data_IF_125790021791
#
_entry.id   IF_125790021791
#
_cell.length_a   1.000
_cell.length_b   1.000
_cell.length_c   1.000
_cell.angle_alpha   90.00
_cell.angle_beta   90.00
_cell.angle_gamma   90.00
#
_symmetry.space_group_name_H-M   'P 1'
#
loop_
_entity.id
_entity.type
_entity.pdbx_description
1 polymer ?
#
# COMPACT_ATOMS: atom_id res chain seq x y z
N UNK A 1 -12.84 4.53 1.42
CA UNK A 1 -12.71 3.26 2.34
C UNK A 1 -10.89 3.64 3.17
N UNK A 2 -11.11 2.86 4.51
CA UNK A 2 -9.77 3.28 5.09
C UNK A 2 -9.66 1.81 6.06
N UNK A 3 -8.33 1.51 5.68
CA UNK A 3 -7.87 0.32 6.83
C UNK A 3 -6.27 0.49 7.41
N UNK A 4 -6.41 -0.03 8.73
CA UNK A 4 -5.12 0.34 9.19
C UNK A 4 -4.67 -1.09 10.05
N UNK A 5 -3.09 -0.89 10.03
CA UNK A 5 -2.80 -2.38 10.73
C UNK A 5 -1.16 -1.71 11.20
N UNK A 6 -1.41 -2.29 12.83
CA UNK A 6 -0.04 -1.95 13.39
C UNK A 6 0.96 -3.62 13.33
N UNK A 7 2.14 -3.68 13.18
CA UNK A 7 3.27 -4.20 12.23
C UNK A 7 4.78 -4.05 13.44
N UNK A 8 4.75 -4.50 14.58
CA UNK A 8 5.72 -3.96 15.20
C UNK A 8 5.83 -2.27 15.48
N UNK A 9 6.94 -1.76 15.38
CA UNK A 9 6.82 0.13 15.79
C UNK A 9 6.56 0.67 14.29
N UNK A 10 5.41 0.36 13.48
CA UNK A 10 5.24 0.77 12.30
C UNK A 10 3.94 0.67 12.60
N UNK A 11 2.63 1.57 12.13
CA UNK A 11 1.27 1.31 11.60
C UNK A 11 1.40 1.76 10.29
N UNK A 12 0.86 0.87 9.19
CA UNK A 12 0.19 0.99 7.63
C UNK A 12 -1.12 1.42 7.69
N UNK A 13 -0.99 1.74 6.89
CA UNK A 13 -2.96 2.32 5.96
C UNK A 13 -2.77 2.71 5.06
N UNK A 14 -3.89 2.28 4.57
CA UNK A 14 -4.85 2.54 2.95
C UNK A 14 -5.58 2.90 2.97
N UNK A 15 -5.88 4.14 2.47
CA UNK A 15 -7.24 5.07 2.53
C UNK A 15 -7.71 4.69 0.76
N UNK A 16 -8.64 4.26 0.33
CA UNK A 16 -8.90 3.82 -0.66
C UNK A 16 -10.44 4.45 -1.32
N UNK A 17 -10.15 5.69 -2.33
CA UNK A 17 -11.14 6.28 -3.11
C UNK A 17 -11.26 6.34 -4.35
N UNK A 18 -12.93 5.74 -4.71
CA UNK A 18 -13.20 5.47 -5.68
C UNK A 18 -13.63 6.79 -6.59
N UNK A 19 -13.05 6.84 -7.67
CA UNK A 19 -13.71 8.36 -8.55
C UNK A 19 -14.36 7.53 -9.68
N UNK A 20 -15.62 7.49 -10.31
CA UNK A 20 -16.04 7.22 -11.63
C UNK A 20 -16.61 5.64 -11.29
N UNK A 21 -16.41 5.02 -12.70
CA UNK A 21 -16.73 3.59 -12.23
C UNK A 21 -15.59 2.62 -12.11
N UNK A 22 -14.35 3.56 -12.39
CA UNK A 22 -12.86 2.55 -12.71
C UNK A 22 -11.75 2.81 -12.26
N UNK A 23 -11.42 4.38 -11.77
CA UNK A 23 -10.80 5.15 -11.65
C UNK A 23 -10.23 4.55 -9.90
N UNK A 24 -9.48 4.37 -9.15
CA UNK A 24 -9.22 4.30 -7.73
C UNK A 24 -8.20 4.57 -7.36
N UNK A 25 -7.95 5.79 -6.28
CA UNK A 25 -7.11 6.61 -5.76
C UNK A 25 -6.64 5.78 -4.68
N UNK A 26 -6.03 5.32 -4.20
CA UNK A 26 -4.68 5.27 -2.85
C UNK A 26 -4.28 6.17 -2.43
N UNK A 27 -4.35 6.19 -1.41
CA UNK A 27 -3.26 6.85 0.03
C UNK A 27 -2.57 5.62 0.76
N UNK A 28 -1.29 5.18 0.28
CA UNK A 28 -0.88 4.51 1.50
C UNK A 28 -0.46 5.22 2.09
N UNK A 29 0.08 4.73 4.02
CA UNK A 29 0.65 5.45 4.51
C UNK A 29 1.40 4.37 5.67
N UNK A 30 2.48 4.99 5.78
CA UNK A 30 3.27 4.20 6.91
C UNK A 30 3.52 5.33 8.04
N UNK A 31 3.32 5.07 9.53
CA UNK A 31 3.39 5.73 10.63
C UNK A 31 4.77 5.33 11.92
N UNK A 32 5.39 5.66 11.89
CA UNK A 32 6.28 5.06 12.98
C UNK A 32 5.86 5.32 14.46
N UNK A 33 5.52 4.57 15.26
CA UNK A 33 5.01 4.26 16.79
C UNK A 33 6.59 4.15 17.79
N UNK A 34 7.38 3.36 17.30
CA UNK A 34 8.37 3.36 18.13
C UNK A 34 8.79 4.56 19.06
N UNK A 35 10.21 3.94 19.86
CA UNK A 35 10.69 4.91 20.92
C UNK A 35 11.29 6.56 20.29
N UNK A 36 12.16 6.37 19.45
CA UNK A 36 12.93 7.55 18.62
C UNK A 36 11.82 8.42 17.82
N UNK A 37 12.17 9.70 18.31
CA UNK A 37 11.28 11.02 17.78
C UNK A 37 10.93 11.04 16.37
N UNK A 38 12.80 10.53 15.63
CA UNK A 38 12.76 10.38 13.89
C UNK A 38 12.98 8.88 14.36
N UNK A 39 12.70 8.24 13.17
CA UNK A 39 12.77 7.01 12.52
C UNK A 39 13.22 7.31 11.18
N UNK A 40 14.76 6.80 10.86
CA UNK A 40 14.87 6.81 9.07
C UNK A 40 15.02 5.52 8.14
N UNK A 41 14.36 5.46 7.36
CA UNK A 41 13.96 4.19 6.58
C UNK A 41 14.93 4.38 4.98
N UNK A 42 14.98 3.36 4.24
CA UNK A 42 15.43 3.30 3.17
C UNK A 42 14.68 2.48 2.31
N UNK A 43 14.14 3.00 0.78
CA UNK A 43 13.42 2.07 0.11
C UNK A 43 13.90 2.24 -1.32
N UNK A 44 13.16 1.60 -1.66
CA UNK A 44 13.14 2.01 -3.45
C UNK A 44 12.48 3.69 -3.98
N UNK A 45 12.41 3.70 -5.15
CA UNK A 45 12.10 4.70 -5.11
C UNK A 45 10.34 5.00 -5.02
N UNK A 46 9.30 3.59 -4.77
CA UNK A 46 8.14 3.54 -4.43
C UNK A 46 8.43 2.67 -3.04
N UNK A 47 8.58 3.50 -2.31
CA UNK A 47 7.96 2.66 -0.45
C UNK A 47 6.75 1.72 -1.04
N UNK A 48 5.70 2.53 -1.19
CA UNK A 48 4.49 1.27 -1.30
C UNK A 48 4.07 0.88 -2.68
N UNK A 49 4.22 -0.33 -2.47
CA UNK A 49 3.67 -1.36 -3.69
C UNK A 49 1.69 -1.78 -3.29
N UNK A 50 0.91 -1.46 -4.33
CA UNK A 50 -0.11 -1.88 -4.44
C UNK A 50 -0.57 -2.71 -5.56
N UNK A 51 -0.87 -4.02 -5.10
CA UNK A 51 -1.52 -5.10 -5.51
C UNK A 51 -2.66 -5.34 -5.98
N UNK A 52 -3.52 -5.92 -7.17
CA UNK A 52 -4.46 -6.00 -7.21
C UNK A 52 -4.31 -7.80 -7.46
N UNK A 53 -5.11 -8.49 -6.63
CA UNK A 53 -5.43 -9.91 -6.60
C UNK A 53 -6.50 -11.20 -6.73
N UNK A 54 -6.51 -11.80 -7.60
CA UNK A 54 -7.30 -13.01 -8.06
C UNK A 54 -6.77 -13.96 -7.74
N UNK A 55 -7.73 -14.83 -6.69
CA UNK A 55 -7.07 -16.33 -6.43
C UNK A 55 -5.20 -16.15 -6.45
N UNK A 56 -5.00 -15.32 -5.67
CA UNK A 56 -3.34 -15.17 -4.92
C UNK A 56 -2.77 -14.30 -6.52
N UNK A 57 -3.30 -14.70 -7.54
CA UNK A 57 -2.28 -13.62 -8.92
C UNK A 57 -3.12 -12.19 -8.99
N UNK A 58 -1.90 -11.64 -9.12
CA UNK A 58 -1.67 -10.47 -9.88
C UNK A 58 -2.83 -9.80 -11.00
N UNK A 59 -3.59 -9.20 -11.05
CA UNK A 59 -4.18 -8.88 -12.26
C UNK A 59 -3.89 -7.36 -12.86
N UNK A 60 -2.84 -7.03 -12.30
CA UNK A 60 -2.33 -5.74 -13.03
C UNK A 60 -1.50 -6.22 -13.71
N UNK A 61 -0.94 -5.32 -14.76
CA UNK A 61 -0.46 -5.45 -16.07
C UNK A 61 1.42 -5.02 -14.92
N UNK A 62 2.64 -5.63 -15.02
CA UNK A 62 3.98 -6.31 -14.77
C UNK A 62 4.33 -4.40 -14.40
N UNK A 63 5.10 -4.05 -13.41
CA UNK A 63 5.12 -2.56 -13.11
C UNK A 63 6.78 -2.66 -13.68
N UNK A 64 7.67 -1.84 -13.88
CA UNK A 64 9.13 -1.54 -14.09
C UNK A 64 9.35 -1.01 -12.31
N UNK A 65 10.28 -1.49 -11.92
CA UNK A 65 10.62 -1.24 -10.29
C UNK A 65 12.03 -0.39 -10.73
N UNK A 66 12.29 0.70 -10.50
CA UNK A 66 13.73 1.24 -10.33
C UNK A 66 14.75 1.32 -8.88
N UNK A 67 15.87 0.64 -9.09
CA UNK A 67 16.56 0.21 -8.38
C UNK A 67 17.57 1.46 -7.47
N UNK A 68 16.76 2.67 -7.63
CA UNK A 68 17.62 3.50 -6.55
C UNK A 68 16.78 3.53 -5.17
N UNK A 69 17.77 3.79 -4.18
CA UNK A 69 17.54 3.76 -2.75
C UNK A 69 17.42 5.25 -2.40
N UNK A 70 16.25 5.53 -1.77
CA UNK A 70 16.06 6.77 -0.92
C UNK A 70 15.91 6.80 0.56
N UNK A 71 16.38 7.66 1.08
CA UNK A 71 16.06 7.90 2.43
C UNK A 71 14.96 8.50 2.65
N UNK A 72 14.26 8.09 3.43
CA UNK A 72 12.87 9.08 3.98
C UNK A 72 12.33 8.85 5.40
N UNK A 73 12.59 10.22 6.43
CA UNK A 73 12.45 10.46 7.57
C UNK A 73 11.23 10.48 8.20
N UNK A 74 10.95 9.79 8.79
CA UNK A 74 9.50 9.28 9.88
C UNK A 74 9.17 10.13 10.75
N UNK A 75 8.94 11.20 11.08
CA UNK A 75 8.52 11.56 12.33
C UNK A 75 7.40 10.81 13.30
N UNK A 76 7.95 10.20 14.36
CA UNK A 76 6.76 9.33 15.45
C UNK A 76 5.66 10.23 15.10
N UNK A 77 4.65 9.27 14.97
CA UNK A 77 3.32 9.37 15.63
C UNK A 77 2.48 9.90 14.23
N UNK A 78 3.74 10.56 13.04
CA UNK A 78 2.96 11.25 11.87
C UNK A 78 3.22 9.97 10.68
N UNK A 79 2.12 10.51 9.89
CA UNK A 79 1.89 9.59 8.91
C UNK A 79 2.76 10.53 7.70
N UNK A 80 4.05 9.38 7.12
CA UNK A 80 4.15 9.39 5.66
C UNK A 80 2.97 8.75 4.76
N UNK A 81 2.72 9.60 3.73
CA UNK A 81 1.68 8.98 2.40
C UNK A 81 1.99 9.55 1.16
N UNK A 82 2.29 7.90 0.45
CA UNK A 82 1.86 8.76 -1.16
C UNK A 82 0.86 8.54 -1.64
N UNK A 83 0.52 9.04 -3.12
CA UNK A 83 -0.77 9.17 -4.01
C UNK A 83 -0.29 7.99 -4.62
N UNK A 84 -0.99 6.85 -5.12
CA UNK A 84 -1.28 6.29 -6.51
C UNK A 84 -2.56 6.70 -6.94
N UNK A 85 -2.49 6.21 -8.59
CA UNK A 85 -4.09 6.49 -8.65
C UNK A 85 -3.76 4.89 -9.84
N UNK A 86 -5.09 4.19 -10.08
CA UNK A 86 -5.03 2.87 -10.78
C UNK A 86 -5.88 2.94 -11.74
N UNK A 87 -6.14 3.41 -12.86
CA UNK A 87 -7.42 3.20 -13.43
C UNK A 87 -7.60 1.56 -14.25
N UNK A 88 -8.85 1.20 -13.42
CA UNK A 88 -9.03 -0.55 -13.83
C UNK A 88 -9.79 -0.32 -15.14
N UNK A 89 -9.66 -1.76 -16.26
CA UNK A 89 -10.20 -1.69 -17.32
C UNK A 89 -11.84 -2.35 -16.54
N UNK A 90 -13.12 -2.55 -17.28
CA UNK A 90 -13.96 -2.68 -17.17
C UNK A 90 -14.32 -4.39 -16.70
N UNK A 91 -13.10 -5.08 -17.26
CA UNK A 91 -13.04 -6.49 -16.97
C UNK A 91 -12.44 -6.65 -15.64
N UNK A 92 -11.66 -5.89 -14.98
CA UNK A 92 -10.89 -5.90 -13.64
C UNK A 92 -12.01 -4.96 -12.63
N UNK A 93 -12.68 -4.52 -12.66
CA UNK A 93 -13.82 -4.34 -12.28
C UNK A 93 -15.19 -5.02 -11.99
N UNK A 94 -15.47 -5.57 -13.15
CA UNK A 94 -16.46 -6.58 -12.96
C UNK A 94 -15.70 -7.95 -12.28
N UNK A 95 -14.51 -8.60 -12.55
CA UNK A 95 -13.90 -9.18 -11.59
C UNK A 95 -13.23 -8.97 -9.87
N UNK A 96 -13.45 -7.73 -9.79
CA UNK A 96 -12.69 -7.92 -8.08
C UNK A 96 -14.78 -7.47 -7.32
N UNK A 97 -15.25 -6.64 -8.28
CA UNK A 97 -17.00 -6.61 -8.08
C UNK A 97 -17.51 -8.02 -7.33
N UNK A 98 -17.02 -8.98 -7.55
CA UNK A 98 -17.55 -10.24 -7.80
C UNK A 98 -17.15 -10.99 -6.32
N UNK A 99 -16.21 -10.08 -5.38
CA UNK A 99 -15.48 -10.73 -4.35
C UNK A 99 -14.83 -11.43 -4.20
N UNK A 100 -14.41 -12.02 -5.30
CA UNK A 100 -13.13 -12.85 -5.04
C UNK A 100 -11.80 -12.50 -5.90
N UNK A 101 -11.85 -11.03 -5.45
CA UNK A 101 -10.47 -10.08 -5.40
C UNK A 101 -10.02 -9.49 -4.19
N UNK A 102 -8.66 -9.38 -3.95
CA UNK A 102 -7.99 -9.01 -2.70
C UNK A 102 -7.11 -7.63 -3.31
N UNK A 103 -7.01 -6.84 -2.50
CA UNK A 103 -6.09 -5.75 -2.67
C UNK A 103 -5.08 -5.77 -1.58
N UNK A 104 -3.55 -5.71 -1.59
CA UNK A 104 -2.49 -5.74 -0.85
C UNK A 104 -1.68 -4.52 -1.05
N UNK A 105 -1.02 -3.66 -0.12
CA UNK A 105 -0.74 -2.97 0.41
C UNK A 105 0.77 -3.59 0.78
N UNK A 106 1.61 -3.38 0.06
CA UNK A 106 3.62 -3.74 0.46
C UNK A 106 3.89 -2.51 0.90
N UNK A 107 4.44 -2.63 2.29
CA UNK A 107 5.67 -1.21 2.38
C UNK A 107 6.90 -2.15 2.43
N UNK A 108 7.89 -1.64 1.52
CA UNK A 108 9.44 -2.55 1.75
C UNK A 108 10.23 -1.42 1.97
N UNK A 109 11.10 -1.49 3.22
CA UNK A 109 12.57 -0.76 3.21
C UNK A 109 13.20 -1.54 4.30
N UNK A 110 14.64 -1.05 4.29
CA UNK A 110 15.42 -1.34 5.76
C UNK A 110 15.64 -0.22 6.29
N UNK A 111 15.41 -0.53 7.69
CA UNK A 111 15.64 0.21 8.85
C UNK A 111 17.48 0.00 9.60
N UNK A 112 17.60 1.23 10.25
CA UNK A 112 18.85 0.28 10.79
C UNK A 112 18.77 -0.03 12.16
N UNK A 113 17.57 -0.20 12.53
CA UNK A 113 17.74 -1.79 13.58
C UNK A 113 16.69 -2.90 13.32
N UNK A 114 16.56 -2.96 11.99
CA UNK A 114 16.31 -4.46 11.94
C UNK A 114 16.89 -5.22 10.32
N UNK A 115 17.73 -4.92 9.96
CA UNK A 115 18.58 -4.90 9.42
C UNK A 115 17.84 -5.10 7.20
N UNK A 116 18.60 -6.25 6.55
CA UNK A 116 18.09 -6.14 4.96
C UNK A 116 16.90 -6.47 4.74
N UNK A 117 15.69 -5.58 4.21
CA UNK A 117 14.68 -5.85 3.72
C UNK A 117 13.57 -6.09 5.15
N UNK A 118 12.93 -5.27 5.67
CA UNK A 118 11.48 -5.17 6.24
C UNK A 118 10.45 -5.39 5.02
N UNK A 119 9.79 -6.43 5.41
CA UNK A 119 8.30 -6.40 4.27
C UNK A 119 7.14 -5.96 5.32
N UNK A 120 6.70 -5.07 5.62
CA UNK A 120 5.21 -4.94 6.15
C UNK A 120 3.66 -4.77 4.67
N UNK A 121 2.78 -5.82 5.43
CA UNK A 121 1.86 -5.99 4.71
C UNK A 121 0.76 -5.57 5.49
N UNK A 122 -0.59 -5.34 4.74
CA UNK A 122 -2.01 -5.24 4.48
C UNK A 122 -2.53 -5.92 3.48
N UNK A 123 -3.68 -6.54 3.78
CA UNK A 123 -4.57 -7.36 2.79
C UNK A 123 -6.03 -6.99 2.95
N UNK A 124 -6.44 -6.73 2.09
CA UNK A 124 -8.06 -6.33 2.17
C UNK A 124 -8.69 -6.46 1.32
N UNK A 125 -10.30 -7.48 1.27
CA UNK A 125 -11.24 -7.92 0.06
C UNK A 125 -11.57 -6.32 -0.29
N UNK A 126 -11.29 -6.54 -1.82
CA UNK A 126 -11.78 -5.81 -2.92
C UNK A 126 -13.10 -5.34 -2.90
N UNK A 127 -13.94 -6.15 -2.42
CA UNK A 127 -15.74 -5.68 -2.15
C UNK A 127 -15.72 -4.61 -1.42
N UNK A 128 -14.84 -4.34 -0.12
CA UNK A 128 -14.89 -3.61 0.39
C UNK A 128 -14.76 -2.00 -0.03
N UNK A 129 -14.00 -2.13 -0.85
CA UNK A 129 -13.54 -0.81 -1.66
C UNK A 129 -14.15 -0.51 -2.79
N UNK A 130 -15.54 -1.55 -3.58
CA UNK A 130 -15.79 -1.23 -4.72
C UNK A 130 -17.40 -0.79 -3.75
N UNK A 131 -17.91 -1.90 -2.86
CA UNK A 131 -19.42 -1.29 -2.34
C UNK A 131 -19.45 0.08 -1.92
N UNK A 132 -18.40 1.23 -2.46
CA UNK A 132 -19.06 2.70 -1.85
C UNK A 132 -19.69 3.13 -2.39
N UNK A 133 -21.06 3.25 -2.34
CA UNK A 133 -22.25 3.72 -3.31
C UNK A 133 -22.70 4.76 -2.47
#
# INVERSE_FOLDING_TARGET
MTATRQLGEYELRLIVHQSGDHDLNFQPGIKYIGEDANHEIFHSKQLFDIDLQMDEKTILPPRSGTSEELATKLTKDNWYSEEVEITLTPEQVQQLSNGEGNVVLNAGFRSEQSGYNEKKKIIINAEEILSVK
#
